data_IF_851957463966
#
_entry.id   IF_851957463966
#
_cell.length_a   1.000
_cell.length_b   1.000
_cell.length_c   1.000
_cell.angle_alpha   90.00
_cell.angle_beta   90.00
_cell.angle_gamma   90.00
#
_symmetry.space_group_name_H-M   'P 1'
#
loop_
_entity.id
_entity.type
_entity.pdbx_description
1 polymer ?
#
# COMPACT_ATOMS: atom_id res chain seq x y z
N UNK A 1 2.47 -37.63 -26.10
CA UNK A 1 3.29 -38.45 -25.49
C UNK A 1 3.61 -38.63 -23.96
N UNK A 2 3.35 -39.50 -23.38
CA UNK A 2 3.84 -39.28 -21.44
C UNK A 2 5.19 -39.85 -21.01
N UNK A 3 5.40 -38.93 -20.10
CA UNK A 3 6.82 -38.94 -19.74
C UNK A 3 6.74 -39.14 -18.19
N UNK A 4 7.29 -40.15 -17.33
CA UNK A 4 7.32 -40.26 -16.16
C UNK A 4 8.77 -40.87 -15.30
N UNK A 5 9.22 -40.28 -14.39
CA UNK A 5 10.39 -40.37 -13.98
C UNK A 5 11.66 -40.06 -14.63
N UNK A 6 11.65 -39.29 -15.46
CA UNK A 6 12.59 -38.88 -16.38
C UNK A 6 13.83 -37.29 -15.85
N UNK A 7 15.00 -38.17 -15.69
CA UNK A 7 15.99 -36.82 -15.39
C UNK A 7 16.27 -36.31 -16.66
N UNK A 8 16.02 -34.71 -16.82
CA UNK A 8 16.36 -34.30 -18.27
C UNK A 8 17.30 -33.27 -18.25
N UNK A 9 18.49 -33.05 -18.48
CA UNK A 9 19.77 -32.10 -18.55
C UNK A 9 20.50 -31.61 -18.78
N UNK A 10 21.64 -30.54 -18.94
CA UNK A 10 21.99 -30.25 -19.41
C UNK A 10 21.68 -29.97 -21.11
N UNK A 11 20.54 -29.69 -21.55
CA UNK A 11 20.06 -29.91 -22.71
C UNK A 11 20.34 -28.32 -23.58
N UNK A 12 20.83 -28.26 -24.36
CA UNK A 12 21.28 -27.17 -25.42
C UNK A 12 19.67 -25.98 -25.64
N UNK A 13 18.90 -26.47 -25.87
CA UNK A 13 17.52 -25.98 -25.47
C UNK A 13 16.69 -26.23 -24.29
N UNK A 14 15.44 -25.92 -24.68
CA UNK A 14 14.24 -26.34 -23.42
C UNK A 14 14.72 -27.76 -23.52
N UNK A 15 14.19 -28.29 -21.85
CA UNK A 15 14.44 -29.94 -21.86
C UNK A 15 12.59 -30.55 -21.94
N UNK A 16 11.78 -29.41 -22.12
CA UNK A 16 10.46 -30.18 -23.20
C UNK A 16 10.11 -28.76 -23.97
N UNK A 17 10.11 -28.77 -25.71
CA UNK A 17 9.84 -27.98 -26.13
C UNK A 17 8.28 -28.64 -26.44
N UNK A 18 7.17 -28.29 -26.50
CA UNK A 18 5.64 -28.41 -26.79
C UNK A 18 5.25 -27.09 -28.03
N UNK A 19 5.19 -27.51 -28.82
CA UNK A 19 4.46 -26.28 -30.01
C UNK A 19 3.26 -27.52 -31.10
N UNK A 20 2.57 -26.32 -31.75
CA UNK A 20 1.93 -26.86 -32.97
C UNK A 20 0.71 -27.81 -32.05
N UNK A 21 -0.05 -26.82 -31.33
CA UNK A 21 -1.17 -27.94 -30.74
C UNK A 21 -0.51 -29.29 -29.74
N UNK A 22 0.38 -29.60 -29.83
CA UNK A 22 0.61 -30.91 -28.91
C UNK A 22 0.21 -31.01 -27.43
N UNK A 23 -0.08 -31.91 -26.89
CA UNK A 23 -0.62 -31.88 -25.50
C UNK A 23 -0.04 -33.13 -24.88
N UNK A 24 1.61 -33.22 -24.37
CA UNK A 24 2.12 -34.42 -23.61
C UNK A 24 1.76 -34.26 -22.36
N UNK A 25 2.08 -35.25 -21.81
CA UNK A 25 1.55 -35.20 -19.89
C UNK A 25 3.16 -35.61 -19.34
N UNK A 26 3.89 -34.89 -18.57
CA UNK A 26 5.15 -34.51 -18.04
C UNK A 26 4.63 -35.10 -16.54
N UNK A 27 5.10 -35.82 -15.76
CA UNK A 27 4.60 -36.16 -14.43
C UNK A 27 6.22 -36.80 -13.80
N UNK A 28 6.23 -36.14 -12.61
CA UNK A 28 7.35 -36.47 -11.39
C UNK A 28 8.56 -36.52 -12.15
N UNK A 29 8.88 -35.66 -13.20
CA UNK A 29 10.35 -35.54 -13.52
C UNK A 29 10.82 -34.43 -12.58
N UNK A 30 12.21 -34.72 -13.50
CA UNK A 30 13.39 -33.10 -13.02
C UNK A 30 13.98 -32.70 -14.29
N UNK A 31 13.97 -31.39 -14.43
CA UNK A 31 14.33 -31.01 -15.73
C UNK A 31 15.09 -29.60 -15.04
N UNK A 32 16.40 -29.71 -15.52
CA UNK A 32 17.72 -29.00 -14.91
C UNK A 32 18.48 -28.62 -15.44
N UNK A 33 19.41 -27.36 -14.91
CA UNK A 33 21.04 -27.63 -15.77
C UNK A 33 20.61 -27.29 -17.63
N UNK A 34 19.95 -26.65 -17.76
CA UNK A 34 19.68 -26.37 -19.25
C UNK A 34 19.95 -25.35 -19.55
N UNK A 35 20.80 -24.57 -20.68
CA UNK A 35 21.42 -23.71 -21.15
C UNK A 35 20.03 -22.69 -21.75
N UNK A 36 18.85 -23.16 -21.81
CA UNK A 36 17.35 -22.25 -22.07
C UNK A 36 16.33 -22.86 -20.93
N UNK A 37 14.99 -22.40 -21.23
CA UNK A 37 14.29 -22.84 -19.94
C UNK A 37 13.91 -23.92 -20.02
N UNK A 38 13.29 -24.81 -18.65
CA UNK A 38 12.96 -26.01 -18.67
C UNK A 38 12.36 -26.44 -19.52
N UNK A 39 11.27 -25.67 -19.60
CA UNK A 39 9.59 -25.93 -20.00
C UNK A 39 9.35 -24.63 -21.34
N UNK A 40 9.05 -25.00 -22.37
CA UNK A 40 9.00 -24.50 -23.29
C UNK A 40 7.88 -24.26 -24.37
N UNK A 41 6.17 -23.71 -24.11
CA UNK A 41 5.41 -24.12 -24.85
C UNK A 41 4.71 -23.35 -25.33
N UNK A 42 4.59 -23.13 -26.91
CA UNK A 42 4.58 -21.71 -27.74
C UNK A 42 3.82 -22.65 -29.17
N UNK A 43 3.15 -21.94 -30.06
CA UNK A 43 2.51 -22.27 -31.12
C UNK A 43 1.14 -22.84 -30.55
N UNK A 44 0.47 -22.67 -29.80
CA UNK A 44 -0.54 -23.09 -29.39
C UNK A 44 -0.69 -24.14 -28.35
N UNK A 45 0.40 -24.80 -28.26
CA UNK A 45 0.71 -25.77 -27.70
C UNK A 45 0.03 -25.84 -26.21
N UNK A 46 -0.04 -27.04 -25.83
CA UNK A 46 -0.59 -27.44 -24.34
C UNK A 46 0.46 -28.29 -23.81
N UNK A 47 -0.19 -29.11 -22.90
CA UNK A 47 0.68 -29.91 -21.54
C UNK A 47 0.48 -29.99 -20.50
N UNK A 48 0.73 -31.43 -19.84
CA UNK A 48 0.10 -31.19 -18.48
C UNK A 48 1.54 -31.60 -17.75
N UNK A 49 1.95 -30.89 -17.52
CA UNK A 49 3.20 -30.67 -16.34
C UNK A 49 2.96 -30.67 -14.72
N UNK A 50 2.89 -31.85 -14.43
CA UNK A 50 2.64 -32.17 -12.97
C UNK A 50 3.46 -33.13 -11.94
N UNK A 51 3.65 -32.29 -10.96
CA UNK A 51 4.34 -32.99 -9.91
C UNK A 51 6.13 -32.51 -10.20
N UNK A 52 6.59 -32.24 -10.55
CA UNK A 52 7.68 -31.68 -11.74
C UNK A 52 8.64 -31.16 -10.56
N UNK A 53 10.08 -30.94 -10.69
CA UNK A 53 10.80 -30.58 -10.29
C UNK A 53 11.41 -29.53 -11.10
N UNK A 54 11.98 -28.46 -11.41
CA UNK A 54 12.46 -27.50 -12.55
C UNK A 54 13.31 -26.67 -11.87
N UNK A 55 14.68 -26.81 -11.93
CA UNK A 55 15.61 -26.13 -10.95
C UNK A 55 16.27 -25.63 -12.01
N UNK A 56 17.61 -24.90 -11.61
CA UNK A 56 19.13 -24.63 -12.16
C UNK A 56 18.71 -24.29 -13.52
N UNK A 57 17.98 -23.90 -14.30
CA UNK A 57 18.02 -23.68 -15.61
C UNK A 57 18.65 -22.28 -16.00
N UNK A 58 19.20 -21.93 -17.16
CA UNK A 58 19.89 -20.31 -17.27
C UNK A 58 18.84 -19.75 -17.55
N UNK A 59 17.61 -19.98 -18.13
CA UNK A 59 16.41 -19.32 -18.12
C UNK A 59 15.49 -19.50 -17.19
N UNK A 60 14.31 -18.68 -17.77
CA UNK A 60 12.99 -18.89 -16.71
C UNK A 60 12.56 -20.47 -16.53
N UNK A 61 12.26 -21.58 -15.76
CA UNK A 61 11.74 -22.94 -15.44
C UNK A 61 11.01 -22.94 -16.33
N UNK A 62 9.59 -22.34 -16.48
CA UNK A 62 8.65 -22.45 -17.57
C UNK A 62 8.41 -21.04 -18.87
N UNK A 63 8.31 -21.24 -20.04
CA UNK A 63 8.31 -20.40 -20.49
C UNK A 63 6.74 -20.97 -21.39
N UNK A 64 5.66 -19.64 -21.60
CA UNK A 64 4.16 -20.43 -22.32
C UNK A 64 3.77 -18.82 -23.34
N UNK A 65 4.28 -18.74 -24.32
CA UNK A 65 3.67 -17.85 -25.38
C UNK A 65 3.27 -18.51 -26.11
N UNK A 66 2.75 -17.46 -27.46
CA UNK A 66 2.20 -17.88 -28.72
C UNK A 66 0.74 -18.50 -28.16
N UNK A 67 -0.60 -17.70 -27.55
CA UNK A 67 -1.63 -18.25 -27.68
C UNK A 67 -1.64 -20.24 -26.51
N UNK A 68 -0.27 -20.10 -26.69
CA UNK A 68 -0.33 -21.75 -25.67
C UNK A 68 -0.82 -21.75 -24.24
N UNK A 69 -1.76 -22.57 -23.82
CA UNK A 69 -2.39 -23.08 -22.49
C UNK A 69 -2.33 -24.17 -21.88
N UNK A 70 -0.90 -24.87 -21.36
CA UNK A 70 -0.37 -25.71 -20.84
C UNK A 70 -1.59 -25.32 -19.28
N UNK A 71 -1.04 -27.01 -18.40
CA UNK A 71 -1.64 -26.59 -17.19
C UNK A 71 -0.07 -27.14 -16.51
N UNK A 72 0.27 -26.30 -15.87
CA UNK A 72 1.49 -26.38 -14.62
C UNK A 72 1.03 -25.93 -13.05
N UNK A 73 1.17 -27.71 -12.47
CA UNK A 73 0.61 -28.14 -11.35
C UNK A 73 1.29 -28.69 -10.73
N UNK A 74 1.26 -28.53 -9.27
CA UNK A 74 1.99 -29.36 -7.90
C UNK A 74 3.78 -29.48 -7.91
N UNK A 75 3.92 -28.43 -9.27
CA UNK A 75 5.57 -28.25 -9.34
C UNK A 75 6.41 -27.74 -8.30
N UNK A 76 7.65 -28.15 -8.28
CA UNK A 76 8.65 -26.88 -7.23
C UNK A 76 9.42 -26.38 -8.33
N UNK A 77 9.67 -25.30 -8.47
CA UNK A 77 9.91 -24.57 -9.72
C UNK A 77 11.51 -23.46 -8.78
N UNK A 78 12.77 -23.57 -8.80
CA UNK A 78 13.51 -22.99 -8.26
C UNK A 78 14.60 -22.81 -8.83
N UNK A 79 15.55 -21.99 -7.85
CA UNK A 79 16.94 -21.50 -8.18
C UNK A 79 17.45 -21.06 -9.75
N UNK A 80 16.27 -20.41 -10.27
CA UNK A 80 16.29 -20.71 -12.08
C UNK A 80 17.53 -18.97 -12.15
N UNK A 81 17.96 -18.92 -12.83
CA UNK A 81 18.81 -17.56 -13.08
C UNK A 81 17.72 -16.79 -14.04
N UNK A 82 16.88 -16.89 -14.28
CA UNK A 82 15.27 -16.12 -14.61
C UNK A 82 14.22 -16.14 -14.04
N UNK A 83 13.04 -15.97 -14.05
CA UNK A 83 11.89 -16.05 -13.54
C UNK A 83 11.32 -17.84 -12.94
N UNK A 84 10.23 -17.95 -12.28
CA UNK A 84 9.91 -19.41 -12.00
C UNK A 84 9.08 -19.20 -13.63
N UNK A 85 7.70 -18.76 -13.62
CA UNK A 85 6.89 -19.41 -14.91
C UNK A 85 6.98 -17.34 -15.57
N UNK A 86 7.31 -17.51 -16.64
CA UNK A 86 7.39 -16.58 -17.78
C UNK A 86 6.26 -16.63 -18.87
N UNK A 87 5.23 -15.89 -18.68
CA UNK A 87 4.23 -15.65 -19.32
C UNK A 87 3.77 -14.60 -20.91
N UNK A 88 4.26 -14.95 -21.90
CA UNK A 88 4.13 -13.48 -22.68
C UNK A 88 2.92 -13.64 -24.33
N UNK A 89 3.14 -12.61 -24.86
CA UNK A 89 2.87 -13.27 -26.57
C UNK A 89 1.13 -13.70 -26.53
N UNK A 90 0.42 -13.23 -25.67
CA UNK A 90 -1.03 -13.64 -25.49
C UNK A 90 -1.25 -15.25 -24.77
N UNK A 91 0.35 -15.29 -24.23
CA UNK A 91 0.12 -16.76 -23.38
C UNK A 91 -0.75 -17.01 -22.37
N UNK A 92 -1.21 -17.77 -22.03
CA UNK A 92 -2.25 -18.40 -21.21
C UNK A 92 -1.52 -19.34 -20.26
N UNK A 93 -2.59 -20.30 -19.50
CA UNK A 93 -1.89 -21.45 -19.08
C UNK A 93 -2.73 -21.37 -17.62
N UNK A 94 -2.88 -23.29 -16.84
CA UNK A 94 -3.30 -22.70 -15.23
C UNK A 94 -2.22 -23.05 -14.78
N UNK A 95 -1.98 -22.30 -13.77
CA UNK A 95 -0.58 -22.35 -12.52
C UNK A 95 -1.25 -22.81 -11.89
N UNK A 96 -1.30 -23.63 -11.04
CA UNK A 96 -1.71 -24.44 -9.81
C UNK A 96 -1.47 -25.04 -8.67
N UNK A 97 -1.03 -24.91 -7.58
CA UNK A 97 -0.61 -25.88 -6.58
C UNK A 97 1.29 -25.64 -6.66
N UNK A 98 1.46 -25.27 -7.00
CA UNK A 98 3.07 -24.77 -8.09
C UNK A 98 3.91 -24.04 -6.31
N UNK A 99 4.81 -24.87 -5.98
CA UNK A 99 5.80 -24.02 -5.00
C UNK A 99 7.29 -23.13 -5.85
N UNK A 100 7.04 -22.14 -5.67
CA UNK A 100 7.92 -21.35 -6.90
C UNK A 100 9.04 -20.92 -5.75
N UNK A 101 10.06 -20.45 -6.26
CA UNK A 101 11.05 -19.99 -4.93
C UNK A 101 12.84 -20.02 -5.49
N UNK A 102 13.29 -18.54 -4.53
CA UNK A 102 14.83 -18.49 -5.13
C UNK A 102 14.85 -18.60 -6.51
N UNK A 103 14.04 -18.02 -6.87
CA UNK A 103 14.72 -17.94 -8.61
C UNK A 103 15.05 -16.33 -8.91
N UNK A 104 16.10 -15.96 -9.45
CA UNK A 104 17.09 -14.37 -9.93
C UNK A 104 15.86 -13.00 -10.51
N UNK A 105 14.96 -13.87 -10.87
CA UNK A 105 14.09 -13.16 -11.22
C UNK A 105 12.57 -13.00 -10.46
N UNK A 106 11.30 -12.07 -11.47
CA UNK A 106 10.17 -12.55 -10.95
C UNK A 106 9.74 -14.02 -10.23
N UNK A 107 8.98 -14.56 -9.47
CA UNK A 107 8.73 -16.31 -9.44
C UNK A 107 7.40 -16.17 -10.86
N UNK A 108 6.78 -15.26 -10.92
CA UNK A 108 5.73 -15.04 -11.82
C UNK A 108 5.73 -14.25 -12.51
N UNK A 109 6.05 -14.17 -14.13
CA UNK A 109 5.74 -12.59 -15.20
C UNK A 109 5.16 -12.99 -15.90
N UNK A 110 4.00 -11.69 -15.79
CA UNK A 110 2.66 -12.01 -16.95
C UNK A 110 3.07 -10.80 -17.70
N UNK A 111 3.02 -10.63 -19.19
CA UNK A 111 3.02 -9.35 -20.13
C UNK A 111 2.41 -10.18 -21.47
N UNK A 112 2.16 -8.62 -22.39
CA UNK A 112 2.37 -8.68 -23.54
C UNK A 112 0.46 -9.53 -24.13
N UNK A 113 -0.10 -8.77 -22.67
CA UNK A 113 -1.43 -9.48 -23.51
C UNK A 113 -1.65 -10.75 -23.01
N UNK A 114 -0.87 -11.48 -22.14
CA UNK A 114 -1.38 -12.84 -21.71
C UNK A 114 -2.13 -12.73 -20.27
N UNK A 115 -2.87 -13.66 -20.63
CA UNK A 115 -4.14 -13.71 -19.70
C UNK A 115 -4.23 -15.28 -19.04
N UNK A 116 -3.25 -15.40 -18.02
CA UNK A 116 -3.26 -17.02 -17.13
C UNK A 116 -4.30 -16.83 -16.06
N UNK A 117 -4.77 -18.14 -15.64
CA UNK A 117 -4.92 -18.35 -14.01
C UNK A 117 -3.94 -19.15 -13.04
N UNK A 118 -3.32 -18.07 -11.98
CA UNK A 118 -2.38 -18.36 -11.24
C UNK A 118 -3.43 -18.56 -9.52
N UNK A 119 -3.70 -20.16 -9.19
CA UNK A 119 -3.99 -20.46 -8.01
C UNK A 119 -3.35 -21.50 -7.15
N UNK A 120 -3.11 -20.99 -5.78
CA UNK A 120 -3.41 -22.44 -5.00
C UNK A 120 -1.42 -21.89 -4.88
N UNK A 121 -0.79 -21.09 -5.51
CA UNK A 121 0.85 -20.97 -5.50
C UNK A 121 1.30 -20.64 -4.34
N UNK A 122 2.28 -21.36 -4.28
CA UNK A 122 3.69 -20.54 -2.93
C UNK A 122 4.76 -19.90 -4.17
N UNK A 123 4.46 -18.61 -4.03
CA UNK A 123 5.64 -17.70 -4.25
C UNK A 123 6.34 -16.90 -3.69
N UNK A 124 7.77 -17.38 -2.96
CA UNK A 124 8.81 -16.62 -2.16
C UNK A 124 10.07 -17.21 -2.34
N UNK A 125 10.71 -16.39 -1.33
CA UNK A 125 11.96 -16.20 -1.12
C UNK A 125 13.00 -15.82 -2.61
N UNK A 126 12.13 -15.17 -3.57
CA UNK A 126 12.97 -14.91 -4.55
C UNK A 126 13.82 -13.33 -4.74
N UNK A 127 14.36 -13.37 -5.69
CA UNK A 127 15.11 -12.49 -5.40
C UNK A 127 14.85 -10.75 -6.29
N UNK A 128 13.96 -10.92 -6.89
CA UNK A 128 12.82 -9.74 -7.10
C UNK A 128 11.38 -10.06 -6.53
N UNK A 129 10.39 -9.24 -7.54
CA UNK A 129 8.88 -9.48 -6.76
C UNK A 129 8.52 -10.99 -6.86
N UNK A 130 7.37 -11.32 -6.03
CA UNK A 130 6.43 -12.66 -6.24
C UNK A 130 6.39 -12.47 -7.64
N UNK A 131 5.10 -11.95 -8.12
CA UNK A 131 4.46 -11.40 -9.15
C UNK A 131 4.40 -10.18 -10.01
N UNK A 132 4.81 -10.20 -11.34
CA UNK A 132 4.97 -9.24 -12.18
C UNK A 132 3.92 -9.10 -13.49
N UNK A 133 2.86 -8.38 -13.35
CA UNK A 133 2.21 -7.91 -14.36
C UNK A 133 2.48 -6.84 -15.61
N UNK A 134 3.07 -6.67 -16.74
CA UNK A 134 3.46 -5.37 -17.17
C UNK A 134 3.05 -5.90 -18.67
N UNK A 135 2.94 -4.42 -19.82
CA UNK A 135 2.39 -4.38 -20.81
C UNK A 135 1.41 -5.52 -20.90
N UNK A 136 0.67 -4.60 -20.36
CA UNK A 136 -0.69 -4.73 -20.68
C UNK A 136 -1.44 -6.65 -20.14
N UNK A 137 -0.43 -6.55 -19.23
CA UNK A 137 -0.36 -8.42 -18.74
C UNK A 137 -1.92 -8.36 -18.02
N UNK A 138 -2.67 -9.28 -17.95
CA UNK A 138 -3.74 -9.74 -17.66
C UNK A 138 -3.62 -11.29 -16.55
N UNK A 139 -4.66 -11.66 -16.55
CA UNK A 139 -5.19 -13.07 -15.05
C UNK A 139 -5.97 -12.62 -14.39
N UNK A 140 -6.29 -13.65 -13.91
CA UNK A 140 -6.90 -14.42 -12.86
C UNK A 140 -5.85 -14.94 -11.72
N UNK A 141 -5.61 -13.98 -10.83
CA UNK A 141 -4.89 -14.35 -9.65
C UNK A 141 -4.97 -14.76 -8.31
N UNK A 142 -5.05 -15.58 -8.26
CA UNK A 142 -6.23 -16.34 -7.12
C UNK A 142 -5.95 -17.16 -5.90
N UNK A 143 -5.91 -17.00 -4.64
CA UNK A 143 -5.61 -17.81 -3.36
C UNK A 143 -4.32 -17.95 -3.39
N UNK A 144 -3.39 -17.15 -3.81
CA UNK A 144 -1.89 -17.63 -3.70
C UNK A 144 -1.01 -17.04 -2.50
N UNK A 145 -0.36 -17.43 -2.08
CA UNK A 145 0.46 -17.13 -0.78
C UNK A 145 1.73 -16.82 -1.34
N UNK A 146 2.02 -15.38 -1.24
CA UNK A 146 3.11 -14.57 -1.71
C UNK A 146 3.96 -13.77 -0.60
N UNK A 147 5.23 -14.21 -0.25
CA UNK A 147 5.91 -14.16 0.40
C UNK A 147 7.42 -13.75 1.04
N UNK A 148 7.99 -13.00 1.29
CA UNK A 148 9.43 -13.04 1.56
C UNK A 148 10.69 -13.08 0.36
N UNK A 149 9.52 -12.33 -0.49
CA UNK A 149 10.21 -12.03 -1.87
C UNK A 149 11.21 -10.54 -1.59
N UNK A 150 12.34 -10.32 -2.14
CA UNK A 150 13.08 -8.82 -1.92
C UNK A 150 12.31 -7.69 -2.72
N UNK A 151 11.64 -7.92 -3.62
CA UNK A 151 11.15 -6.64 -4.12
C UNK A 151 9.48 -6.75 -3.92
N UNK A 152 8.76 -6.21 -4.31
CA UNK A 152 7.26 -5.69 -4.09
C UNK A 152 6.78 -7.56 -4.64
N UNK A 153 5.60 -7.47 -3.31
CA UNK A 153 5.07 -8.73 -3.53
C UNK A 153 4.46 -9.12 -4.64
N UNK A 154 3.60 -8.26 -5.23
CA UNK A 154 3.59 -8.38 -6.88
C UNK A 154 3.32 -6.83 -7.25
N UNK A 155 3.88 -6.52 -8.06
CA UNK A 155 3.94 -5.34 -9.13
C UNK A 155 2.85 -5.46 -10.56
N UNK A 156 2.02 -4.18 -11.00
CA UNK A 156 0.93 -4.09 -11.97
C UNK A 156 1.74 -3.36 -12.19
N UNK A 157 2.07 -3.05 -13.50
CA UNK A 157 2.35 -2.10 -14.53
C UNK A 157 2.17 -1.55 -16.01
N UNK A 158 2.21 -1.01 -16.61
CA UNK A 158 2.43 -0.05 -17.94
C UNK A 158 1.05 -1.05 -18.58
N UNK A 159 0.11 -0.32 -18.02
CA UNK A 159 -1.50 -0.82 -18.70
C UNK A 159 -2.01 -2.00 -18.32
N UNK A 160 -1.27 -2.63 -17.23
CA UNK A 160 -1.80 -4.09 -16.84
C UNK A 160 -2.90 -4.00 -16.05
N UNK A 161 -4.10 -5.01 -16.17
CA UNK A 161 -5.32 -4.83 -15.12
C UNK A 161 -5.68 -6.52 -15.23
N UNK A 162 -4.76 -7.10 -14.31
CA UNK A 162 -5.08 -8.18 -13.41
C UNK A 162 -6.24 -8.26 -12.70
N UNK A 163 -6.57 -9.57 -12.35
CA UNK A 163 -7.56 -9.58 -10.99
C UNK A 163 -7.20 -10.20 -9.82
N UNK A 164 -6.95 -9.75 -8.61
CA UNK A 164 -6.35 -10.31 -7.75
C UNK A 164 -7.26 -10.56 -6.56
N UNK A 165 -7.64 -11.83 -6.19
CA UNK A 165 -8.61 -12.25 -5.67
C UNK A 165 -8.44 -12.99 -4.65
N UNK A 166 -8.60 -13.41 -2.96
CA UNK A 166 -8.60 -14.04 -1.69
C UNK A 166 -6.70 -14.36 -1.64
N UNK A 167 -6.03 -13.45 -1.84
CA UNK A 167 -4.07 -14.04 -1.63
C UNK A 167 -3.76 -13.43 -0.66
N UNK A 168 -2.84 -14.28 -0.01
CA UNK A 168 -2.22 -14.17 1.13
C UNK A 168 -0.73 -13.26 0.72
N UNK A 169 -0.88 -12.01 1.00
CA UNK A 169 0.59 -11.17 0.13
C UNK A 169 1.33 -10.32 1.78
N UNK A 170 2.71 -10.98 2.06
CA UNK A 170 2.84 -10.92 3.39
C UNK A 170 4.14 -11.01 3.55
N UNK A 171 5.35 -10.42 4.65
CA UNK A 171 6.67 -10.53 5.09
C UNK A 171 7.39 -9.82 3.79
N UNK A 172 7.26 -9.12 2.67
CA UNK A 172 7.91 -8.70 2.15
C UNK A 172 9.07 -7.79 2.45
N UNK A 173 10.00 -7.53 1.92
CA UNK A 173 11.24 -6.98 1.71
C UNK A 173 10.78 -5.53 1.29
N UNK A 174 9.47 -5.04 0.81
CA UNK A 174 9.36 -3.86 0.35
C UNK A 174 7.87 -3.56 0.31
N UNK A 175 7.18 -3.22 -0.61
CA UNK A 175 5.61 -3.15 -0.83
C UNK A 175 5.04 -4.56 -0.79
N UNK A 176 3.71 -4.70 -0.14
CA UNK A 176 2.90 -5.66 -0.71
C UNK A 176 2.44 -5.99 -2.50
N UNK A 177 1.23 -4.80 -2.75
CA UNK A 177 0.78 -4.76 -3.98
C UNK A 177 1.17 -3.19 -4.40
N UNK A 178 1.94 -3.16 -5.73
CA UNK A 178 2.37 -2.09 -6.25
C UNK A 178 2.15 -1.76 -7.54
N UNK A 179 0.77 -0.64 -7.64
CA UNK A 179 0.54 -0.38 -9.17
C UNK A 179 1.22 1.14 -9.92
N UNK A 180 1.77 0.93 -10.42
CA UNK A 180 2.63 2.30 -11.43
C UNK A 180 2.73 2.13 -12.90
N UNK A 181 2.76 3.40 -12.99
CA UNK A 181 2.88 3.80 -14.86
C UNK A 181 1.15 3.04 -15.47
N UNK A 182 0.45 3.47 -15.01
CA UNK A 182 -0.94 3.18 -15.64
C UNK A 182 -1.46 1.87 -15.29
N UNK A 183 -0.69 1.02 -13.85
CA UNK A 183 -1.24 -0.36 -13.62
C UNK A 183 -2.88 0.15 -12.99
N UNK A 184 -3.43 -0.61 -13.44
CA UNK A 184 -4.59 -0.95 -13.11
C UNK A 184 -5.25 -2.63 -12.34
N UNK A 185 -6.53 -2.38 -12.77
CA UNK A 185 -6.95 -3.57 -11.90
C UNK A 185 -7.72 -3.77 -10.88
N UNK A 186 -8.51 -5.22 -10.42
CA UNK A 186 -8.68 -5.43 -9.02
C UNK A 186 -8.50 -6.06 -8.12
N UNK A 187 -7.88 -5.72 -7.10
CA UNK A 187 -7.52 -6.05 -5.84
C UNK A 187 -8.88 -6.27 -4.71
N UNK A 188 -9.07 -7.84 -4.53
CA UNK A 188 -10.21 -7.76 -4.18
C UNK A 188 -10.46 -9.30 -2.70
N UNK A 189 -10.70 -8.72 -1.74
CA UNK A 189 -10.88 -9.56 -0.15
C UNK A 189 -9.22 -10.05 -0.17
N UNK A 190 -8.30 -9.68 -0.54
CA UNK A 190 -6.50 -9.64 -0.11
C UNK A 190 -6.64 -9.82 1.30
N UNK A 191 -5.68 -10.71 1.96
CA UNK A 191 -4.88 -10.27 2.82
C UNK A 191 -3.65 -9.92 3.06
N UNK A 192 -3.12 -8.24 2.97
CA UNK A 192 -2.17 -7.84 2.91
C UNK A 192 -1.30 -7.56 4.12
N UNK A 193 0.00 -7.89 4.69
CA UNK A 193 0.37 -7.81 5.72
C UNK A 193 1.80 -8.03 6.09
N UNK A 194 2.28 -7.34 7.22
CA UNK A 194 4.00 -7.20 7.73
C UNK A 194 4.69 -6.83 6.85
N UNK A 195 4.59 -6.19 5.88
CA UNK A 195 5.66 -5.41 5.07
C UNK A 195 6.72 -4.43 5.47
N UNK A 196 7.52 -4.51 4.73
CA UNK A 196 8.87 -3.43 5.24
C UNK A 196 8.38 -2.07 5.15
N UNK A 197 7.48 -1.83 3.54
CA UNK A 197 6.99 -0.47 3.15
C UNK A 197 6.04 -0.65 3.51
N UNK A 198 4.75 0.15 2.57
CA UNK A 198 3.30 0.19 2.75
C UNK A 198 2.65 -1.08 2.12
N UNK A 199 1.57 -1.62 2.97
CA UNK A 199 0.45 -2.74 2.13
C UNK A 199 0.76 -2.40 0.88
N UNK A 200 -0.01 -1.50 0.49
CA UNK A 200 -0.75 -1.08 -0.81
C UNK A 200 -0.06 0.58 -1.73
N UNK A 201 0.70 0.35 -2.66
CA UNK A 201 1.02 1.79 -3.32
C UNK A 201 0.62 1.95 -4.88
N UNK A 202 0.00 3.55 -5.00
CA UNK A 202 -0.85 3.66 -6.44
C UNK A 202 0.31 4.85 -6.59
N UNK A 203 0.68 4.98 -7.58
CA UNK A 203 1.11 6.13 -8.47
C UNK A 203 1.25 6.09 -10.11
N UNK A 204 1.66 7.27 -10.75
CA UNK A 204 1.36 7.34 -11.86
C UNK A 204 0.64 7.14 -12.76
N UNK A 205 -0.62 7.99 -12.43
CA UNK A 205 -1.65 7.84 -13.40
C UNK A 205 -2.48 6.42 -13.11
N UNK A 206 -1.68 5.34 -12.22
CA UNK A 206 -2.34 4.52 -12.07
C UNK A 206 -3.98 4.10 -11.35
N UNK A 207 -4.73 3.69 -11.46
CA UNK A 207 -6.26 3.44 -10.90
C UNK A 207 -6.74 2.35 -10.99
N UNK A 208 -6.40 2.00 -10.02
CA UNK A 208 -6.73 0.17 -9.03
C UNK A 208 -8.36 0.67 -8.46
N UNK A 209 -9.02 -0.72 -8.61
CA UNK A 209 -10.24 -1.25 -7.53
C UNK A 209 -9.58 -1.75 -6.37
N UNK A 210 -9.71 -1.50 -4.95
CA UNK A 210 -9.60 -2.29 -4.37
C UNK A 210 -10.43 -2.10 -3.42
N UNK A 211 -10.73 -3.50 -3.24
CA UNK A 211 -12.22 -3.72 -2.20
C UNK A 211 -12.17 -4.87 -1.74
N UNK A 212 -13.11 -4.57 -0.56
CA UNK A 212 -13.04 -5.88 0.82
C UNK A 212 -11.39 -6.09 1.02
N UNK A 213 -10.19 -5.74 1.06
CA UNK A 213 -9.04 -6.06 1.65
C UNK A 213 -9.07 -6.02 3.10
N UNK A 214 -7.80 -6.63 3.64
CA UNK A 214 -7.59 -6.03 5.06
C UNK A 214 -5.93 -6.01 4.90
N UNK A 215 -5.76 -4.82 5.37
CA UNK A 215 -4.37 -4.43 4.99
C UNK A 215 -4.01 -3.62 6.51
N UNK A 216 -2.59 -4.43 6.84
CA UNK A 216 -1.92 -4.05 8.50
C UNK A 216 -0.83 -5.01 8.78
N UNK A 217 0.03 -4.16 9.87
CA UNK A 217 1.11 -4.89 10.31
C UNK A 217 2.34 -3.96 9.72
N UNK A 218 2.13 -3.31 8.75
CA UNK A 218 3.01 -2.80 7.77
C UNK A 218 4.46 -2.18 8.36
N UNK A 219 5.80 -2.12 8.42
CA UNK A 219 6.40 -0.90 9.03
C UNK A 219 6.37 0.44 8.63
N UNK A 220 5.37 0.69 7.74
CA UNK A 220 5.20 1.81 6.85
C UNK A 220 3.45 2.01 7.10
N UNK A 221 2.77 3.09 5.83
CA UNK A 221 1.52 3.60 6.14
C UNK A 221 0.65 2.41 5.29
N UNK A 222 -0.80 1.91 5.47
CA UNK A 222 -1.30 0.64 5.03
C UNK A 222 -1.33 1.39 3.61
N UNK A 223 -1.72 2.25 3.18
CA UNK A 223 -1.95 2.41 1.56
C UNK A 223 -1.30 3.44 1.14
N UNK A 224 -0.34 4.20 0.13
CA UNK A 224 0.03 4.94 -0.25
C UNK A 224 -0.22 5.64 -1.38
N UNK A 225 -1.03 6.94 -1.77
CA UNK A 225 -1.46 6.82 -3.02
C UNK A 225 -0.21 8.35 -3.20
N UNK A 226 0.32 8.44 -4.49
CA UNK A 226 1.24 9.46 -4.55
C UNK A 226 1.38 9.89 -6.01
N UNK A 227 2.05 11.25 -6.67
CA UNK A 227 2.34 11.33 -7.73
C UNK A 227 1.29 10.86 -8.90
N UNK A 228 0.45 11.76 -8.59
CA UNK A 228 -1.39 11.52 -9.61
C UNK A 228 -1.85 10.14 -9.47
N UNK A 229 -1.31 9.38 -8.33
CA UNK A 229 -1.93 7.77 -7.94
C UNK A 229 -3.47 8.39 -7.69
N UNK A 230 -4.53 7.55 -8.39
CA UNK A 230 -6.14 7.54 -8.25
C UNK A 230 -6.68 6.48 -7.64
N UNK A 231 -7.25 5.97 -7.79
CA UNK A 231 -8.01 4.35 -7.34
C UNK A 231 -9.11 4.76 -6.59
N UNK A 232 -9.92 3.29 -6.21
CA UNK A 232 -11.13 3.44 -5.51
C UNK A 232 -10.83 2.52 -4.62
N UNK A 233 -10.87 3.02 -3.55
CA UNK A 233 -10.87 1.99 -2.21
C UNK A 233 -12.07 1.90 -1.41
N UNK A 234 -12.73 0.78 -1.51
CA UNK A 234 -14.36 0.96 -1.27
C UNK A 234 -14.15 -0.65 0.10
N UNK A 235 -14.68 -0.52 1.09
CA UNK A 235 -15.00 -1.22 2.21
C UNK A 235 -13.87 -2.23 2.82
N UNK A 236 -12.44 -1.63 2.48
CA UNK A 236 -11.58 -2.11 3.04
C UNK A 236 -11.16 -1.91 4.81
N UNK A 237 -10.57 -2.75 5.28
CA UNK A 237 -9.87 -2.24 6.75
C UNK A 237 -8.05 -2.55 6.89
N UNK A 238 -8.29 -0.68 7.44
CA UNK A 238 -6.77 -0.83 7.51
C UNK A 238 -6.39 -0.20 8.82
N UNK A 239 -5.26 -1.07 9.13
CA UNK A 239 -5.38 -1.36 10.90
C UNK A 239 -3.82 -1.49 10.98
N UNK A 240 -3.64 -1.62 12.22
CA UNK A 240 -1.95 -1.45 12.83
C UNK A 240 -0.59 -1.45 12.15
N UNK A 241 -0.84 -0.05 11.73
CA UNK A 241 0.50 -0.04 10.78
C UNK A 241 0.55 0.94 11.12
N UNK A 242 2.13 1.09 10.93
CA UNK A 242 3.10 1.43 12.52
C UNK A 242 3.49 3.33 11.81
N UNK A 243 2.79 3.87 10.54
CA UNK A 243 2.54 4.89 10.28
C UNK A 243 1.00 5.16 9.75
N UNK A 244 0.80 6.17 9.00
CA UNK A 244 -0.45 6.24 8.46
C UNK A 244 -1.06 5.00 7.83
N UNK A 245 -2.80 4.87 8.28
CA UNK A 245 -3.19 4.00 7.45
C UNK A 245 -3.26 4.39 5.79
N UNK A 246 -3.71 5.46 5.46
CA UNK A 246 -3.80 6.09 4.53
C UNK A 246 -2.52 7.57 4.11
N UNK A 247 -2.18 7.32 3.33
CA UNK A 247 -1.75 8.54 2.50
C UNK A 247 -2.10 8.82 1.20
N UNK A 248 -2.33 10.32 1.23
CA UNK A 248 -2.54 10.40 0.01
C UNK A 248 -1.60 11.92 -0.51
N UNK A 249 -0.39 12.14 -1.46
CA UNK A 249 0.01 13.07 -1.56
C UNK A 249 0.60 13.13 -3.05
N UNK A 250 0.83 14.36 -3.17
CA UNK A 250 1.65 14.82 -4.77
C UNK A 250 1.16 14.87 -6.06
N UNK A 251 -0.72 15.88 -6.04
CA UNK A 251 -1.11 16.04 -6.15
C UNK A 251 -2.38 14.85 -6.78
N UNK A 252 -2.19 13.47 -5.65
CA UNK A 252 -3.16 12.40 -5.79
C UNK A 252 -4.75 12.79 -4.98
N UNK A 253 -5.61 11.97 -6.38
CA UNK A 253 -7.17 12.13 -6.00
C UNK A 253 -7.84 10.73 -5.69
N UNK A 254 -7.54 10.08 -4.94
CA UNK A 254 -8.42 8.80 -4.95
C UNK A 254 -9.85 9.12 -4.16
N UNK A 255 -10.07 8.24 -4.45
CA UNK A 255 -11.88 7.90 -3.35
C UNK A 255 -11.35 7.03 -2.93
N UNK A 256 -12.41 7.33 -1.30
CA UNK A 256 -12.07 6.11 -0.40
C UNK A 256 -13.54 6.58 0.24
N UNK A 257 -14.42 5.03 -0.17
CA UNK A 257 -15.40 4.68 0.23
C UNK A 257 -15.86 3.85 1.32
N UNK A 258 -16.34 3.95 2.18
CA UNK A 258 -17.56 2.98 3.21
C UNK A 258 -16.07 1.78 4.35
N UNK A 259 -14.63 2.74 4.03
CA UNK A 259 -13.30 1.89 4.56
C UNK A 259 -13.64 1.94 6.01
N UNK A 260 -12.69 0.76 6.68
CA UNK A 260 -12.22 1.48 8.29
C UNK A 260 -11.19 1.27 8.26
N UNK A 261 -10.23 2.36 8.99
CA UNK A 261 -9.38 2.82 9.45
C UNK A 261 -9.06 3.12 10.48
N UNK A 262 -8.31 2.32 11.33
CA UNK A 262 -8.36 2.10 12.78
C UNK A 262 -7.03 1.31 13.55
N UNK A 263 -6.49 1.92 14.91
CA UNK A 263 -5.66 1.07 15.63
C UNK A 263 -4.25 1.25 14.98
N UNK A 264 -3.92 2.56 14.18
CA UNK A 264 -2.69 2.60 14.02
C UNK A 264 -1.79 3.59 14.60
N UNK A 265 -0.11 3.28 14.52
CA UNK A 265 0.56 4.14 15.49
C UNK A 265 0.35 5.79 15.17
N UNK A 266 -0.13 6.38 13.69
CA UNK A 266 0.42 7.71 13.23
C UNK A 266 -1.42 8.01 13.26
N UNK A 267 -1.41 8.99 12.17
CA UNK A 267 -2.60 8.92 11.51
C UNK A 267 -3.55 8.51 10.62
N UNK A 268 -5.06 8.23 11.11
CA UNK A 268 -5.91 7.25 10.29
C UNK A 268 -5.41 7.59 8.60
N UNK A 269 -5.84 9.08 8.29
CA UNK A 269 -5.76 9.65 6.84
C UNK A 269 -4.73 10.64 7.01
N UNK A 270 -3.88 10.69 6.42
CA UNK A 270 -2.98 12.01 6.33
C UNK A 270 -2.90 12.23 4.86
N UNK A 271 -3.01 13.65 4.53
CA UNK A 271 -3.52 14.53 3.26
C UNK A 271 -2.34 15.71 3.21
N UNK A 272 -1.37 15.42 2.18
CA UNK A 272 -0.15 16.14 2.02
C UNK A 272 0.01 16.94 0.65
N UNK A 273 0.96 17.71 0.22
CA UNK A 273 1.45 18.33 -1.07
C UNK A 273 0.73 18.11 -1.98
N UNK A 274 -0.27 19.09 -1.80
CA UNK A 274 -1.86 19.01 -2.65
C UNK A 274 -2.65 18.15 -3.02
N UNK A 275 -2.16 16.90 -2.37
CA UNK A 275 -3.77 16.31 -1.90
C UNK A 275 -5.24 16.12 -1.99
N UNK A 276 -5.33 15.49 -3.17
CA UNK A 276 -6.72 15.48 -2.71
C UNK A 276 -7.54 14.21 -2.01
N UNK A 277 -9.08 13.85 -3.08
CA UNK A 277 -9.41 13.19 -2.90
C UNK A 277 -10.82 13.19 -2.21
N UNK A 278 -11.90 12.02 -2.18
CA UNK A 278 -13.33 12.06 -1.80
C UNK A 278 -13.44 10.94 -0.73
N UNK A 279 -13.60 11.39 0.56
CA UNK A 279 -13.74 10.49 1.89
C UNK A 279 -14.95 10.22 1.93
N UNK A 280 -15.33 9.48 1.33
CA UNK A 280 -17.15 9.68 1.91
C UNK A 280 -17.45 7.97 2.63
N UNK A 281 -18.78 8.38 3.83
CA UNK A 281 -19.08 7.21 4.59
C UNK A 281 -17.93 6.23 5.54
N UNK A 282 -16.56 6.47 5.40
CA UNK A 282 -15.31 5.98 6.30
C UNK A 282 -15.58 5.60 7.65
N UNK A 283 -15.03 5.14 8.31
CA UNK A 283 -15.15 4.88 9.94
C UNK A 283 -13.48 4.92 10.30
N UNK A 284 -13.07 6.09 11.03
CA UNK A 284 -12.07 6.62 10.86
C UNK A 284 -11.90 6.52 12.34
N UNK A 285 -10.76 5.60 13.39
CA UNK A 285 -11.11 5.32 14.86
C UNK A 285 -9.95 5.13 15.28
N UNK A 286 -9.22 5.21 16.64
CA UNK A 286 -8.78 4.77 17.48
C UNK A 286 -7.17 4.59 17.39
N UNK A 287 -6.90 5.57 16.31
CA UNK A 287 -5.63 6.10 15.51
C UNK A 287 -4.83 6.74 16.81
N UNK A 288 -3.61 6.61 16.62
CA UNK A 288 -2.76 7.33 17.69
C UNK A 288 -2.56 9.01 17.32
N UNK A 289 -2.50 9.46 16.24
CA UNK A 289 -2.85 10.54 16.02
C UNK A 289 -3.99 10.98 15.13
N UNK A 290 -3.78 12.22 14.50
CA UNK A 290 -5.83 13.10 13.94
C UNK A 290 -6.11 11.69 12.99
N UNK A 291 -7.07 11.48 13.73
CA UNK A 291 -8.09 10.84 12.82
C UNK A 291 -7.77 11.20 11.25
N UNK A 292 -8.16 12.33 11.28
CA UNK A 292 -7.86 13.22 9.30
C UNK A 292 -6.94 14.28 9.17
N UNK A 293 -5.45 14.52 8.91
CA UNK A 293 -5.13 15.34 8.70
C UNK A 293 -4.84 15.70 7.46
N UNK A 294 -4.82 16.81 7.35
CA UNK A 294 -4.88 17.73 6.33
C UNK A 294 -3.88 18.93 5.92
N UNK A 295 -2.62 18.50 5.28
CA UNK A 295 -1.65 20.07 5.49
C UNK A 295 -0.84 19.77 3.81
N UNK A 296 -0.81 21.07 4.15
CA UNK A 296 0.55 21.14 2.34
C UNK A 296 -0.37 21.66 1.30
N UNK A 297 -1.08 22.54 1.50
CA UNK A 297 -2.14 23.06 0.21
C UNK A 297 -3.15 22.05 -0.33
N UNK A 298 -3.43 21.17 0.88
CA UNK A 298 -4.44 19.69 0.52
C UNK A 298 -5.83 20.20 0.15
N UNK A 299 -6.60 20.16 -0.16
CA UNK A 299 -7.68 20.12 -0.72
C UNK A 299 -8.75 19.03 -0.48
N UNK A 300 -9.03 17.77 0.18
CA UNK A 300 -10.03 16.87 0.21
C UNK A 300 -11.51 17.31 0.22
N UNK A 301 -12.45 16.51 0.33
CA UNK A 301 -13.31 16.37 0.36
C UNK A 301 -14.01 15.23 1.24
N UNK A 302 -14.60 15.33 2.68
CA UNK A 302 -15.09 14.28 3.53
C UNK A 302 -16.51 15.23 3.51
N UNK A 303 -17.35 13.71 3.49
CA UNK A 303 -18.82 13.48 3.14
C UNK A 303 -18.76 12.26 3.90
N UNK A 304 -19.63 12.76 5.10
CA UNK A 304 -20.44 11.94 5.86
C UNK A 304 -19.62 10.47 6.42
N UNK A 305 -18.50 10.83 7.13
CA UNK A 305 -17.33 9.99 8.10
C UNK A 305 -17.98 10.14 9.03
N UNK A 306 -17.28 9.37 10.27
CA UNK A 306 -17.64 8.61 11.60
C UNK A 306 -15.85 9.12 11.76
N UNK A 307 -15.53 9.47 12.53
CA UNK A 307 -14.02 10.22 13.26
C UNK A 307 -13.66 9.89 14.38
N UNK A 308 -13.54 9.42 15.25
CA UNK A 308 -14.14 9.29 16.57
C UNK A 308 -13.02 8.17 17.54
N UNK A 309 -12.91 8.21 18.94
CA UNK A 309 -12.21 7.41 19.69
C UNK A 309 -10.81 7.79 19.54
N UNK A 310 -10.14 8.60 18.70
CA UNK A 310 -8.85 8.86 18.34
C UNK A 310 -8.00 9.26 19.68
N UNK A 311 -6.80 8.94 19.62
CA UNK A 311 -5.88 9.90 20.97
C UNK A 311 -5.04 11.32 20.63
N UNK A 312 -5.79 11.94 19.52
CA UNK A 312 -5.18 13.12 19.28
C UNK A 312 -6.67 14.17 18.46
N UNK A 313 -6.47 14.74 17.74
CA UNK A 313 -8.03 15.33 17.21
C UNK A 313 -9.00 14.48 15.89
N UNK A 314 -10.13 14.66 15.80
CA UNK A 314 -10.55 14.21 14.92
C UNK A 314 -10.00 14.28 13.37
N UNK A 315 -10.13 15.78 12.98
CA UNK A 315 -10.14 16.22 11.99
C UNK A 315 -8.74 17.55 12.49
N UNK A 316 -7.73 17.45 11.71
CA UNK A 316 -6.54 18.45 11.97
C UNK A 316 -6.34 19.12 10.46
N UNK A 317 -6.37 20.68 10.39
CA UNK A 317 -5.89 21.14 8.90
C UNK A 317 -5.03 22.17 9.20
N UNK A 318 -3.80 22.02 8.48
CA UNK A 318 -2.45 22.97 8.55
C UNK A 318 -2.14 23.60 7.55
N UNK A 319 -1.18 24.38 7.10
CA UNK A 319 -0.22 24.57 6.42
C UNK A 319 -0.51 24.84 4.81
N UNK A 320 -1.55 25.80 5.11
CA UNK A 320 -2.46 26.66 3.59
C UNK A 320 -3.31 25.29 3.50
N UNK A 321 -3.35 24.19 3.96
CA UNK A 321 -4.36 23.43 3.41
C UNK A 321 -6.08 24.20 3.70
N UNK A 322 -6.95 23.45 2.69
CA UNK A 322 -8.36 23.43 3.22
C UNK A 322 -9.26 22.07 3.03
N UNK A 323 -10.42 22.31 3.54
CA UNK A 323 -11.32 20.99 3.39
C UNK A 323 -12.63 21.78 3.01
N UNK A 324 -13.39 20.81 2.17
CA UNK A 324 -15.06 20.75 2.30
C UNK A 324 -15.35 19.11 3.14
N UNK A 325 -15.64 19.83 4.08
CA UNK A 325 -16.73 18.78 5.43
C UNK A 325 -17.88 18.91 5.54
N UNK A 326 -18.51 17.81 5.09
CA UNK A 326 -19.98 18.03 4.84
C UNK A 326 -20.80 16.25 5.47
N UNK A 327 -21.92 16.56 6.60
CA UNK A 327 -22.54 16.30 7.17
C UNK A 327 -21.30 14.46 7.69
N UNK A 328 -19.92 15.28 8.90
CA UNK A 328 -19.23 14.12 9.26
C UNK A 328 -19.81 14.45 10.73
N UNK A 329 -19.30 13.46 11.36
CA UNK A 329 -19.44 12.67 12.66
C UNK A 329 -18.24 12.70 13.36
N UNK A 330 -17.89 13.77 14.68
CA UNK A 330 -16.64 13.94 14.51
C UNK A 330 -17.04 13.63 16.64
N UNK A 331 -16.40 12.87 17.13
CA UNK A 331 -16.49 12.82 18.48
C UNK A 331 -15.75 11.66 19.03
N UNK A 332 -15.72 11.97 20.80
CA UNK A 332 -14.91 11.18 21.50
C UNK A 332 -13.27 11.10 21.19
N UNK A 333 -12.88 12.10 20.49
CA UNK A 333 -11.43 12.31 20.44
C UNK A 333 -10.78 13.22 21.57
N UNK A 334 -9.48 12.26 22.22
CA UNK A 334 -9.15 13.52 23.41
C UNK A 334 -8.91 15.14 22.67
N UNK A 335 -8.28 14.90 21.80
CA UNK A 335 -7.99 16.55 21.83
C UNK A 335 -9.55 17.46 21.09
N UNK A 336 -9.43 18.72 20.16
CA UNK A 336 -10.51 18.90 19.71
C UNK A 336 -11.10 18.16 18.23
N UNK A 337 -12.57 17.69 17.98
CA UNK A 337 -13.04 17.38 16.96
C UNK A 337 -12.67 18.17 16.03
N UNK A 338 -12.34 19.26 15.68
CA UNK A 338 -12.00 19.99 14.25
C UNK A 338 -10.87 21.17 14.97
N UNK A 339 -9.85 21.40 14.84
CA UNK A 339 -8.81 21.77 14.77
C UNK A 339 -8.25 22.37 13.35
N UNK A 340 -7.98 23.76 13.85
CA UNK A 340 -7.23 24.24 12.73
C UNK A 340 -6.68 25.45 12.69
N UNK A 341 -5.22 25.21 11.99
CA UNK A 341 -4.10 26.22 12.34
C UNK A 341 -4.81 27.76 11.86
N UNK A 342 -4.16 28.75 12.09
CA UNK A 342 -3.68 30.27 11.92
C UNK A 342 -3.67 30.31 9.87
N UNK A 343 -5.15 31.04 9.58
CA UNK A 343 -5.59 31.27 8.07
C UNK A 343 -6.00 30.20 7.38
N UNK A 344 -6.56 28.80 8.07
CA UNK A 344 -6.98 27.62 8.00
C UNK A 344 -8.49 28.13 7.52
N UNK A 345 -9.32 27.98 6.71
CA UNK A 345 -10.85 28.39 6.49
C UNK A 345 -11.13 27.11 5.64
N UNK A 346 -11.81 25.90 6.44
CA UNK A 346 -12.68 24.82 5.48
C UNK A 346 -14.22 25.32 5.15
N UNK A 347 -14.91 24.76 4.22
CA UNK A 347 -15.79 24.98 4.14
C UNK A 347 -16.82 23.88 4.84
N UNK A 348 -17.56 24.31 5.55
CA UNK A 348 -18.16 23.30 6.53
C UNK A 348 -19.96 23.51 6.59
N UNK A 349 -20.39 22.09 6.20
CA UNK A 349 -22.06 22.24 5.87
C UNK A 349 -22.11 21.02 6.83
N UNK A 350 -23.40 21.28 7.91
CA UNK A 350 -24.10 19.54 8.50
C UNK A 350 -23.22 18.84 9.44
N UNK A 351 -22.09 19.32 9.62
CA UNK A 351 -21.23 18.58 10.81
C UNK A 351 -21.71 18.42 11.62
N UNK A 352 -21.51 17.25 12.65
CA UNK A 352 -21.98 17.17 14.43
C UNK A 352 -20.67 17.09 15.15
N UNK A 353 -19.81 17.89 15.58
CA UNK A 353 -18.73 17.71 16.53
C UNK A 353 -19.43 17.86 17.46
N UNK A 354 -18.90 16.63 18.66
CA UNK A 354 -19.61 16.70 20.27
C UNK A 354 -19.11 15.35 21.12
N UNK A 355 -18.95 15.74 22.25
CA UNK A 355 -18.21 14.84 23.48
C UNK A 355 -16.90 14.46 23.02
N UNK A 356 -15.99 15.71 22.27
CA UNK A 356 -14.62 15.48 22.37
C UNK A 356 -14.06 16.04 23.83
N UNK A 357 -13.20 15.27 24.46
CA UNK A 357 -12.49 15.73 25.53
C UNK A 357 -11.38 16.87 25.63
N UNK A 358 -11.15 18.06 24.55
CA UNK A 358 -10.77 18.95 24.72
C UNK A 358 -9.78 19.20 25.56
N UNK A 359 -9.07 18.59 25.67
CA UNK A 359 -7.99 18.43 26.25
C UNK A 359 -6.66 19.33 26.61
N UNK A 360 -6.80 19.82 25.63
CA UNK A 360 -5.84 21.20 25.29
C UNK A 360 -6.38 22.41 25.86
N UNK A 361 -7.77 22.79 25.74
CA UNK A 361 -8.69 23.62 26.58
C UNK A 361 -8.87 23.85 27.91
N UNK A 362 -8.77 22.41 28.28
CA UNK A 362 -8.71 21.97 29.58
C UNK A 362 -7.12 22.55 30.22
N UNK A 363 -6.33 22.00 29.75
CA UNK A 363 -4.93 22.41 30.23
C UNK A 363 -4.54 23.81 30.05
N UNK A 364 -4.77 24.37 29.34
CA UNK A 364 -4.82 26.03 29.08
C UNK A 364 -5.59 26.53 30.54
N UNK A 365 -6.81 26.31 30.44
CA UNK A 365 -7.75 27.09 31.70
C UNK A 365 -7.04 26.24 33.19
N UNK A 366 -6.28 25.55 33.13
CA UNK A 366 -5.87 24.79 34.09
C UNK A 366 -3.83 25.30 34.76
N UNK A 367 -3.86 26.15 33.77
CA UNK A 367 -2.13 26.86 33.63
C UNK A 367 -1.18 25.68 33.89
N UNK A 368 -1.78 24.35 32.87
CA UNK A 368 -0.91 23.21 33.13
C UNK A 368 0.03 23.55 31.47
N UNK A 369 1.49 23.21 31.88
CA UNK A 369 2.64 23.00 30.73
C UNK A 369 1.62 21.97 29.81
N UNK A 370 1.42 22.40 28.33
CA UNK A 370 1.44 21.73 27.35
C UNK A 370 2.18 20.79 27.30
N UNK A 371 3.33 20.85 27.64
CA UNK A 371 4.64 19.75 27.17
C UNK A 371 3.71 18.77 28.00
N UNK A 372 3.47 18.87 28.85
CA UNK A 372 3.16 17.48 29.50
C UNK A 372 1.40 17.28 29.38
N UNK A 373 0.58 17.21 28.31
CA UNK A 373 -0.27 17.04 27.54
C UNK A 373 0.01 16.19 26.03
N UNK A 374 1.04 17.35 25.28
CA UNK A 374 1.62 16.96 24.46
C UNK A 374 2.65 15.43 24.62
N UNK A 375 2.24 13.99 24.48
CA UNK A 375 3.05 13.39 24.61
C UNK A 375 4.70 13.60 23.28
N UNK A 376 5.85 12.95 23.61
CA UNK A 376 6.91 12.87 22.97
C UNK A 376 6.17 12.66 21.13
N UNK A 377 5.32 11.90 21.26
CA UNK A 377 4.58 11.99 19.92
C UNK A 377 3.60 12.43 19.28
N UNK A 378 2.76 13.36 20.26
CA UNK A 378 1.53 13.90 19.55
C UNK A 378 1.72 15.28 19.97
N UNK A 379 1.51 16.17 19.12
CA UNK A 379 1.75 17.79 19.06
C UNK A 379 0.55 18.10 19.46
N UNK A 380 -0.39 18.84 20.14
CA UNK A 380 -1.41 19.16 19.96
C UNK A 380 -1.49 20.63 19.15
N UNK A 381 -2.60 21.05 18.57
CA UNK A 381 -2.68 22.21 18.01
C UNK A 381 -2.80 23.20 18.98
N UNK A 382 -1.82 24.85 18.83
CA UNK A 382 -2.38 25.88 20.45
C UNK A 382 -1.86 26.92 19.79
N UNK A 383 -1.98 28.03 20.59
CA UNK A 383 -1.44 28.81 20.24
C UNK A 383 0.71 29.04 20.62
N UNK A 384 1.21 29.96 19.89
CA UNK A 384 2.53 30.43 19.95
C UNK A 384 2.60 31.83 19.91
N UNK A 385 3.72 32.28 21.16
CA UNK A 385 3.56 33.08 21.02
C UNK A 385 5.24 34.14 21.06
N UNK A 386 5.63 35.12 20.23
CA UNK A 386 7.17 35.16 20.70
C UNK A 386 6.85 36.13 22.06
N UNK A 387 8.29 36.12 23.08
CA UNK A 387 8.36 36.95 23.73
C UNK A 387 10.13 37.75 22.97
N UNK A 388 9.73 39.03 23.30
CA UNK A 388 10.88 39.92 22.86
C UNK A 388 11.79 40.13 23.78
N UNK A 389 11.65 40.26 25.04
CA UNK A 389 12.12 40.06 26.31
C UNK A 389 13.03 39.51 26.34
N UNK A 390 12.81 38.19 26.03
CA UNK A 390 13.95 36.91 26.10
C UNK A 390 14.12 36.68 24.83
N UNK A 391 14.06 37.36 23.30
CA UNK A 391 14.36 36.73 21.91
C UNK A 391 14.23 36.08 21.60
N UNK A 392 12.99 34.99 21.64
CA UNK A 392 12.71 34.37 21.27
C UNK A 392 12.00 34.26 19.84
N UNK A 393 12.38 33.32 19.20
CA UNK A 393 11.90 33.24 17.82
C UNK A 393 11.10 32.69 17.18
N UNK A 394 10.35 32.06 16.01
CA UNK A 394 9.17 31.37 15.85
C UNK A 394 9.79 29.99 15.68
N UNK A 395 11.08 29.50 15.99
CA UNK A 395 11.64 27.96 16.18
C UNK A 395 11.57 27.59 17.69
N UNK A 396 11.25 28.66 18.58
CA UNK A 396 11.31 28.23 19.89
C UNK A 396 10.34 29.39 20.71
N UNK A 397 8.78 29.14 19.75
CA UNK A 397 8.16 30.25 20.52
C UNK A 397 7.13 28.98 21.40
N UNK A 398 6.86 29.98 22.36
CA UNK A 398 6.45 30.11 23.73
C UNK A 398 4.95 29.47 23.82
N UNK A 399 4.30 28.40 24.48
CA UNK A 399 2.65 28.26 25.08
C UNK A 399 2.16 29.16 25.58
N UNK A 400 0.51 29.10 25.38
CA UNK A 400 -0.05 30.10 26.65
C UNK A 400 0.37 30.02 27.95
N UNK A 401 0.25 29.37 28.57
CA UNK A 401 0.57 29.04 29.60
C UNK A 401 1.86 29.52 30.28
N UNK A 402 2.87 29.50 29.42
CA UNK A 402 4.58 29.48 29.81
C UNK A 402 4.23 31.10 29.46
N UNK A 403 3.63 31.41 28.89
CA UNK A 403 3.73 33.33 28.70
C UNK A 403 3.11 33.79 29.78
N UNK A 404 1.73 32.66 30.70
CA UNK A 404 1.33 33.16 32.06
C UNK A 404 2.07 33.24 33.14
N UNK A 405 3.02 32.27 32.97
CA UNK A 405 4.04 31.72 34.12
C UNK A 405 5.12 32.23 34.22
N UNK A 406 5.96 31.89 33.44
CA UNK A 406 7.67 31.86 33.12
C UNK A 406 8.04 33.42 32.46
N UNK A 407 7.17 33.74 31.71
CA UNK A 407 7.09 35.35 30.99
C UNK A 407 5.95 36.34 31.47
N UNK A 408 5.44 36.07 32.80
CA UNK A 408 4.78 37.31 33.32
C UNK A 408 5.17 38.09 33.67
N UNK A 409 4.69 39.28 32.58
CA UNK A 409 4.92 40.95 32.69
C UNK A 409 6.22 40.79 31.47
N UNK A 410 6.59 40.13 30.80
CA UNK A 410 7.32 40.53 29.53
C UNK A 410 6.64 40.72 28.41
N UNK A 411 7.60 41.27 27.49
CA UNK A 411 6.73 41.70 26.09
C UNK A 411 6.74 40.69 25.14
N UNK A 412 5.39 40.11 24.81
CA UNK A 412 4.65 39.40 24.22
C UNK A 412 3.91 39.29 23.19
N UNK A 413 3.80 38.66 22.20
CA UNK A 413 3.42 38.80 21.02
C UNK A 413 3.05 37.43 19.55
N UNK A 414 1.48 37.55 19.95
CA UNK A 414 1.15 36.26 19.02
C UNK A 414 1.97 36.12 17.88
N UNK A 415 2.31 35.00 17.32
CA UNK A 415 2.86 34.23 15.98
C UNK A 415 1.54 33.86 15.43
N UNK A 416 0.97 32.29 16.14
CA UNK A 416 0.12 31.75 15.03
C UNK A 416 -0.31 30.73 16.35
N UNK A 417 -1.75 30.27 16.09
CA UNK A 417 -1.95 28.72 16.26
C UNK A 417 -1.89 27.82 15.60
N UNK A 418 -1.38 26.47 15.62
CA UNK A 418 -0.49 25.88 14.72
C UNK A 418 -0.12 24.56 15.97
N UNK A 419 0.21 23.20 15.35
CA UNK A 419 1.18 22.38 15.67
C UNK A 419 2.55 23.22 15.87
N UNK A 420 3.29 22.23 16.92
CA UNK A 420 4.34 22.50 17.11
C UNK A 420 5.03 22.28 15.89
N UNK A 421 5.96 22.84 15.22
CA UNK A 421 7.26 22.55 13.96
C UNK A 421 7.98 21.54 14.48
N UNK A 422 7.86 20.36 14.02
CA UNK A 422 8.71 19.02 14.62
C UNK A 422 8.76 18.51 13.79
N UNK A 423 9.65 18.03 12.63
CA UNK A 423 10.20 16.87 12.05
C UNK A 423 8.92 16.25 10.96
N UNK A 424 8.16 16.99 10.91
CA UNK A 424 7.06 16.38 9.38
C UNK A 424 7.43 16.18 8.30
N UNK A 425 9.38 17.04 7.77
CA UNK A 425 10.37 16.44 6.48
C UNK A 425 10.62 15.21 7.15
N UNK A 426 10.08 14.52 7.52
CA UNK A 426 10.67 12.94 6.87
C UNK A 426 10.93 12.73 5.64
N UNK A 427 12.18 12.57 5.47
CA UNK A 427 12.75 12.24 3.69
C UNK A 427 11.55 11.73 3.09
N UNK A 428 11.29 11.58 2.03
CA UNK A 428 10.18 11.13 1.14
C UNK A 428 10.97 9.69 0.72
N UNK A 429 10.09 8.61 1.64
CA UNK A 429 10.29 7.00 1.94
C UNK A 429 10.69 6.84 -0.44
N UNK A 430 11.63 6.47 -0.61
CA UNK A 430 12.53 6.15 -1.68
C UNK A 430 11.39 4.65 -2.32
#
# INVERSE_FOLDING_TARGET
GYFEANDIHNNRIAGFEVKAGANPTVVHCEIHHGQTGGIYVHENGLGQFIDNKIHSNNFAGVWITSNSNPTIRRNEIYNGHQGGVYIFGEGRGLIEHNNIYGNALAGIQIRTNSDPIVRHNKIHHGQHGGIYVHEKGQGLIEENEVYANTLAGVWITTGSTPVLRRNRIHSGKQVGVYFYDNGHGKLEDNDIFNHLYSGVQIRTGSNPVIRGNKIWGGQNGGVLVYNGGLGLLEQNEIFDNAMAGVWIKTDSNPTLKRNKIFDGRDGGICIFNGGKGILEENDIFRNAQAGVLISTQSHPILRRNRIFDGLAAGVEITNNATATLEFNQIFNNRFGGLCLASGVQPIVRGNKIFNNQDAVEKAVANGQCLYKISSYTSFPMHDFYRCQTCNTTDRNAICVNCIKTCHAGHDVEFIRHDRKKSFLMSPEPV
#
